data_IF_305965436853
#
_entry.id   IF_305965436853
#
_cell.length_a   1.000
_cell.length_b   1.000
_cell.length_c   1.000
_cell.angle_alpha   90.00
_cell.angle_beta   90.00
_cell.angle_gamma   90.00
#
_symmetry.space_group_name_H-M   'P 1'
#
loop_
_entity.id
_entity.type
_entity.pdbx_description
1 polymer ?
#
# COMPACT_ATOMS: atom_id res chain seq x y z
N UNK A 1 -6.83 20.09 -7.26
CA UNK A 1 -7.52 19.03 -6.98
C UNK A 1 -7.10 18.14 -5.65
N UNK A 2 -8.67 17.51 -5.07
CA UNK A 2 -8.68 17.93 -3.30
C UNK A 2 -7.96 17.07 -2.92
N UNK A 3 -6.65 17.19 -2.09
CA UNK A 3 -5.49 17.35 -1.54
C UNK A 3 -5.51 16.15 -0.34
N UNK A 4 -7.17 15.70 0.02
CA UNK A 4 -7.31 14.46 1.03
C UNK A 4 -6.99 13.30 0.85
N UNK A 5 -6.04 12.43 1.12
CA UNK A 5 -5.70 11.08 1.76
C UNK A 5 -6.23 10.95 3.03
N UNK A 6 -5.77 9.48 3.62
CA UNK A 6 -6.04 8.97 4.86
C UNK A 6 -4.65 9.21 5.10
N UNK A 7 -4.40 10.19 6.29
CA UNK A 7 -2.95 10.11 6.89
C UNK A 7 -3.03 9.43 8.29
N UNK A 8 -2.00 8.26 8.33
CA UNK A 8 -1.93 7.86 10.03
C UNK A 8 -0.37 8.05 10.52
N UNK A 9 -0.37 8.70 12.11
CA UNK A 9 0.92 8.81 13.05
C UNK A 9 1.21 7.01 12.83
N UNK A 10 2.76 7.02 12.49
CA UNK A 10 3.74 5.62 12.78
C UNK A 10 4.50 6.52 13.87
N UNK A 11 4.85 5.71 15.20
CA UNK A 11 5.72 6.56 16.16
C UNK A 11 7.02 5.58 15.97
N UNK A 12 7.28 5.67 14.38
CA UNK A 12 9.17 5.38 13.98
C UNK A 12 9.15 6.19 13.35
N UNK A 13 10.58 6.26 12.41
CA UNK A 13 11.17 6.90 11.62
C UNK A 13 10.62 6.78 10.43
N UNK A 14 10.60 7.43 9.41
CA UNK A 14 9.95 7.07 8.39
C UNK A 14 10.99 6.46 7.32
N UNK A 15 11.47 6.32 7.23
CA UNK A 15 12.81 5.12 6.77
C UNK A 15 12.20 3.77 7.03
N UNK A 16 11.69 3.43 8.40
CA UNK A 16 11.48 2.43 8.94
C UNK A 16 10.01 2.18 8.41
N UNK A 17 9.18 2.98 8.65
CA UNK A 17 7.70 3.03 7.60
C UNK A 17 7.89 2.38 6.68
N UNK A 18 8.93 3.30 5.79
CA UNK A 18 8.52 3.56 4.30
C UNK A 18 9.41 2.13 4.12
N UNK A 19 10.32 1.05 4.67
CA UNK A 19 10.71 -0.16 4.39
C UNK A 19 10.01 -1.40 4.70
N UNK A 20 9.13 -0.74 5.51
CA UNK A 20 7.85 -1.91 6.12
C UNK A 20 6.78 -1.84 5.26
N UNK A 21 6.55 -0.51 4.86
CA UNK A 21 5.14 -1.19 4.33
C UNK A 21 5.37 -1.13 2.26
N UNK A 22 6.62 -0.83 2.49
CA UNK A 22 6.60 -1.23 0.92
C UNK A 22 7.18 -2.44 0.27
N UNK A 23 7.49 -3.50 1.65
CA UNK A 23 7.78 -4.72 1.23
C UNK A 23 6.30 -5.43 1.18
N UNK A 24 6.66 -5.91 0.50
CA UNK A 24 4.99 -6.97 0.13
C UNK A 24 4.67 -7.87 0.63
N UNK A 25 6.10 -8.53 1.51
CA UNK A 25 6.20 -9.49 2.33
C UNK A 25 5.03 -9.13 4.12
N UNK A 26 5.56 -7.99 4.23
CA UNK A 26 4.92 -7.89 5.47
C UNK A 26 3.17 -7.09 4.83
N UNK A 27 2.37 -7.03 4.04
CA UNK A 27 0.89 -6.67 3.66
C UNK A 27 0.15 -7.80 4.82
N UNK A 28 0.43 -8.79 4.63
CA UNK A 28 -0.70 -9.84 5.30
C UNK A 28 -0.95 -9.58 6.88
N UNK A 29 0.29 -9.58 7.51
CA UNK A 29 0.34 -9.09 8.75
C UNK A 29 -0.40 -7.69 9.15
N UNK A 30 -0.75 -7.24 8.26
CA UNK A 30 -1.40 -5.49 8.50
C UNK A 30 -2.62 -4.83 7.35
N UNK A 31 -2.71 -6.06 6.52
CA UNK A 31 -3.83 -5.33 5.61
C UNK A 31 -4.52 -6.31 5.39
N UNK A 32 -5.98 -5.94 6.04
CA UNK A 32 -6.93 -7.42 6.20
C UNK A 32 -7.55 -7.94 5.41
N UNK A 33 -7.36 -7.45 3.81
CA UNK A 33 -7.76 -7.91 2.98
C UNK A 33 -7.15 -9.14 2.19
N UNK A 34 -5.57 -9.61 2.93
CA UNK A 34 -4.74 -9.93 2.15
C UNK A 34 -5.01 -11.71 2.95
N UNK A 35 -4.54 -13.01 2.71
CA UNK A 35 -3.94 -14.20 3.32
C UNK A 35 -2.80 -13.90 3.05
N UNK A 36 -2.58 -13.56 2.05
CA UNK A 36 -0.75 -13.84 1.53
C UNK A 36 -0.16 -12.86 0.87
N UNK A 37 1.16 -13.02 0.23
CA UNK A 37 1.45 -12.30 -0.95
C UNK A 37 2.55 -13.61 -1.76
N UNK A 38 2.10 -13.32 -3.17
CA UNK A 38 3.07 -14.73 -3.52
C UNK A 38 3.85 -13.98 -4.93
N UNK A 39 4.70 -14.57 -5.34
CA UNK A 39 5.32 -14.45 -6.80
C UNK A 39 6.30 -13.18 -7.05
N UNK A 40 6.73 -12.78 -5.73
CA UNK A 40 7.58 -11.87 -5.25
C UNK A 40 8.76 -12.21 -5.89
N UNK A 41 9.03 -10.62 -7.40
CA UNK A 41 10.18 -10.45 -7.98
C UNK A 41 10.76 -9.44 -7.64
N UNK A 42 11.82 -9.03 -6.74
CA UNK A 42 12.46 -8.11 -6.33
C UNK A 42 12.40 -6.69 -7.87
N UNK A 43 12.73 -5.61 -7.38
CA UNK A 43 12.81 -4.71 -8.11
C UNK A 43 14.03 -4.23 -8.72
N UNK A 44 14.60 -3.42 -9.57
CA UNK A 44 15.84 -3.00 -10.04
C UNK A 44 17.17 -2.98 -9.10
N UNK A 45 16.60 -2.66 -7.75
CA UNK A 45 17.99 -2.23 -6.56
C UNK A 45 17.92 -3.57 -5.46
N UNK A 46 17.10 -4.68 -6.19
CA UNK A 46 17.32 -6.25 -5.84
C UNK A 46 16.17 -6.04 -3.98
N UNK A 47 15.60 -4.80 -3.67
CA UNK A 47 14.58 -5.06 -2.77
C UNK A 47 13.14 -5.15 -3.44
N UNK A 48 12.61 -5.96 -2.45
CA UNK A 48 11.22 -6.30 -2.58
C UNK A 48 10.10 -5.54 -2.85
N UNK A 49 10.18 -4.53 -2.26
CA UNK A 49 9.46 -3.08 -2.53
C UNK A 49 10.11 -2.18 -3.26
N UNK A 50 10.88 -2.24 -4.27
CA UNK A 50 12.04 -1.18 -5.02
C UNK A 50 11.35 -0.86 -6.22
N UNK A 51 11.34 -0.13 -6.90
CA UNK A 51 10.93 0.16 -8.10
C UNK A 51 11.03 -1.23 -9.07
N UNK A 52 9.89 -1.22 -10.18
CA UNK A 52 9.51 -1.96 -10.68
C UNK A 52 9.55 -3.52 -10.02
N UNK A 53 9.56 -3.92 -8.84
CA UNK A 53 9.33 -5.22 -8.45
C UNK A 53 7.78 -5.17 -8.47
N UNK A 54 7.36 -6.86 -8.61
CA UNK A 54 6.49 -7.07 -8.70
C UNK A 54 5.85 -8.36 -7.81
N UNK A 55 4.64 -8.75 -7.66
CA UNK A 55 4.43 -9.75 -6.85
C UNK A 55 2.36 -9.65 -6.91
N UNK A 56 2.39 -10.76 -6.49
CA UNK A 56 0.43 -10.85 -6.72
C UNK A 56 -0.29 -11.28 -5.20
N UNK A 57 -0.86 -10.31 -5.08
CA UNK A 57 -2.10 -10.31 -3.96
C UNK A 57 -2.98 -11.45 -3.29
N UNK A 58 -2.60 -12.38 -2.85
CA UNK A 58 -4.01 -13.52 -2.55
C UNK A 58 -4.49 -12.70 -1.30
N UNK A 59 -5.84 -12.20 -1.90
CA UNK A 59 -7.06 -11.73 -1.24
C UNK A 59 -8.03 -13.24 -0.78
N UNK A 60 -8.53 -12.58 0.73
CA UNK A 60 -9.29 -13.34 1.29
C UNK A 60 -10.84 -13.78 0.82
N UNK A 61 -10.77 -13.29 -0.74
CA UNK A 61 -11.90 -13.84 -1.62
C UNK A 61 -11.35 -14.51 -2.93
N UNK A 62 -11.84 -15.75 -2.74
CA UNK A 62 -11.59 -16.46 -3.75
C UNK A 62 -11.48 -15.93 -5.15
N UNK A 63 -10.07 -16.27 -5.39
CA UNK A 63 -10.00 -15.92 -7.30
C UNK A 63 -9.67 -14.38 -7.23
N UNK A 64 -9.65 -13.63 -6.17
CA UNK A 64 -9.56 -11.91 -6.70
C UNK A 64 -7.92 -12.56 -6.30
N UNK A 65 -7.10 -12.72 -7.52
CA UNK A 65 -5.56 -12.27 -7.55
C UNK A 65 -4.89 -10.79 -8.12
N UNK A 66 -4.58 -9.35 -7.57
CA UNK A 66 -4.26 -8.82 -8.59
C UNK A 66 -2.91 -8.81 -8.57
N UNK A 67 -2.15 -8.48 -9.83
CA UNK A 67 -1.30 -8.51 -10.02
C UNK A 67 -0.17 -6.94 -9.30
N UNK A 68 0.62 -7.08 -9.13
CA UNK A 68 1.17 -6.16 -8.41
C UNK A 68 2.49 -5.45 -8.88
N UNK A 69 2.59 -3.97 -8.42
CA UNK A 69 3.62 -3.16 -9.64
C UNK A 69 4.41 -2.41 -8.99
N UNK A 70 5.85 -2.11 -8.01
CA UNK A 70 6.29 -0.81 -7.62
C UNK A 70 6.27 -0.03 -9.07
N UNK A 71 5.64 0.74 -8.89
CA UNK A 71 5.70 2.35 -10.26
C UNK A 71 6.75 3.46 -9.45
N UNK A 72 7.34 3.73 -8.66
CA UNK A 72 7.80 4.89 -7.86
C UNK A 72 7.96 4.66 -6.58
N UNK A 73 9.51 5.04 -6.20
CA UNK A 73 10.11 4.99 -4.83
C UNK A 73 11.01 5.93 -4.58
N UNK A 74 10.69 7.05 -3.72
CA UNK A 74 11.73 7.65 -3.15
C UNK A 74 12.17 7.47 -1.92
N UNK A 75 12.90 8.75 -0.93
CA UNK A 75 12.78 8.73 0.63
C UNK A 75 11.10 9.11 1.18
N UNK A 76 10.32 9.68 0.36
CA UNK A 76 9.25 10.53 0.82
C UNK A 76 8.44 9.73 0.03
N UNK A 77 8.27 9.41 -0.86
CA UNK A 77 6.99 8.69 -1.85
C UNK A 77 7.01 7.37 -2.02
N UNK A 78 6.08 6.30 -2.32
CA UNK A 78 5.79 4.94 -2.63
C UNK A 78 5.24 4.91 -3.34
N UNK A 79 4.88 4.93 -4.68
CA UNK A 79 3.49 4.66 -5.61
C UNK A 79 3.44 3.17 -5.90
N UNK A 80 2.62 2.14 -6.15
CA UNK A 80 1.91 0.92 -6.49
C UNK A 80 1.20 1.03 -7.44
N UNK A 81 1.12 0.06 -8.73
CA UNK A 81 0.03 0.03 -9.34
C UNK A 81 -0.66 -1.29 -9.01
N UNK A 82 -1.87 -1.73 -9.44
CA UNK A 82 -2.59 -3.42 -9.19
C UNK A 82 -3.61 -3.41 -10.35
N UNK A 83 -3.51 -4.66 -10.74
CA UNK A 83 -4.27 -4.82 -11.59
C UNK A 83 -4.92 -6.28 -11.88
N UNK A 84 -6.35 -6.32 -12.09
CA UNK A 84 -7.14 -7.77 -12.10
C UNK A 84 -8.13 -7.67 -13.12
N UNK A 85 -8.30 -8.79 -13.84
CA UNK A 85 -9.60 -8.39 -15.11
C UNK A 85 -9.54 -7.02 -15.77
N UNK A 86 -10.65 -6.90 -15.72
CA UNK A 86 -10.98 -4.66 -15.81
C UNK A 86 -10.18 -3.75 -14.90
N UNK A 87 -10.02 -4.35 -13.95
CA UNK A 87 -9.85 -3.22 -12.80
C UNK A 87 -8.41 -2.96 -12.55
N UNK A 88 -8.01 -1.60 -12.28
CA UNK A 88 -6.93 -1.07 -12.01
C UNK A 88 -6.82 -0.35 -10.99
N UNK A 89 -5.87 -0.57 -10.28
CA UNK A 89 -5.76 0.37 -9.18
C UNK A 89 -3.89 0.96 -8.96
N UNK A 90 -4.61 2.07 -7.79
CA UNK A 90 -3.39 2.57 -7.60
C UNK A 90 -3.31 2.94 -6.41
N UNK A 91 -1.86 3.15 -5.25
CA UNK A 91 -1.69 3.68 -4.09
C UNK A 91 -0.72 4.78 -3.94
N UNK A 92 -0.70 5.28 -3.49
CA UNK A 92 0.80 6.42 -3.33
C UNK A 92 0.13 6.52 -1.91
N UNK A 93 1.59 5.93 -1.50
CA UNK A 93 1.65 6.47 0.01
C UNK A 93 3.03 7.56 0.28
N UNK A 94 2.77 8.40 0.50
CA UNK A 94 3.71 9.75 0.94
C UNK A 94 4.10 9.80 2.59
N UNK A 95 5.29 9.55 3.13
CA UNK A 95 6.21 9.76 4.21
C UNK A 95 6.78 11.03 4.59
N UNK A 96 5.93 11.74 5.36
CA UNK A 96 6.25 12.85 6.14
C UNK A 96 7.11 13.16 7.71
N UNK A 97 8.20 13.93 8.07
CA UNK A 97 8.52 13.59 9.19
C UNK A 97 7.77 14.15 10.23
N UNK A 98 7.41 14.18 11.54
CA UNK A 98 6.51 14.21 12.92
C UNK A 98 7.45 14.64 13.93
N UNK A 99 6.79 15.20 14.74
CA UNK A 99 7.73 15.63 16.07
C UNK A 99 8.28 14.19 16.71
N UNK A 100 7.19 13.19 16.44
CA UNK A 100 7.58 11.51 17.49
C UNK A 100 7.36 10.72 16.48
N UNK A 101 7.58 10.86 15.08
CA UNK A 101 7.91 9.66 14.21
C UNK A 101 7.98 10.56 12.62
N UNK A 102 6.40 9.54 12.23
CA UNK A 102 6.38 9.96 10.47
C UNK A 102 4.61 9.78 10.51
N UNK A 103 4.64 10.89 9.71
CA UNK A 103 2.99 10.68 9.35
C UNK A 103 2.74 10.11 7.68
N UNK A 104 2.08 8.97 7.49
CA UNK A 104 2.48 8.37 6.70
C UNK A 104 0.58 8.67 6.08
N UNK A 105 0.23 8.89 4.73
CA UNK A 105 -0.38 9.93 3.73
C UNK A 105 -0.65 8.53 2.61
N UNK A 106 -2.10 8.01 2.73
CA UNK A 106 -2.70 7.26 1.41
C UNK A 106 -3.28 7.90 0.64
N UNK A 107 -2.73 7.74 -0.55
CA UNK A 107 -4.03 8.11 -1.80
C UNK A 107 -4.01 6.73 -2.16
N UNK A 108 -5.24 6.88 -2.78
CA UNK A 108 -5.83 5.42 -3.31
C UNK A 108 -7.23 5.79 -4.64
N UNK A 109 -6.62 5.27 -5.51
CA UNK A 109 -7.72 5.10 -6.58
C UNK A 109 -7.58 4.04 -7.42
N UNK A 110 -8.75 3.61 -7.65
CA UNK A 110 -9.21 2.26 -8.47
C UNK A 110 -10.42 2.93 -9.92
N UNK A 111 -10.26 2.19 -11.11
CA UNK A 111 -10.39 2.59 -11.84
C UNK A 111 -11.46 1.19 -12.66
N UNK A 112 -12.13 1.31 -13.33
CA UNK A 112 -13.03 -0.04 -13.97
C UNK A 112 -14.43 -0.35 -13.86
N UNK A 113 -14.87 -0.31 -15.00
CA UNK A 113 -16.35 -0.10 -15.22
C UNK A 113 -17.49 0.26 -14.86
N UNK A 114 -17.01 1.58 -14.67
CA UNK A 114 -17.75 3.04 -14.51
C UNK A 114 -17.96 2.56 -12.81
N UNK A 115 -17.56 1.64 -12.24
CA UNK A 115 -17.81 1.92 -10.61
C UNK A 115 -16.58 2.12 -9.49
N UNK A 116 -15.44 2.42 -10.37
CA UNK A 116 -13.98 2.52 -10.07
C UNK A 116 -14.03 3.76 -8.44
N UNK A 117 -14.65 4.93 -8.64
CA UNK A 117 -15.05 5.89 -8.10
C UNK A 117 -15.61 5.19 -6.48
N UNK A 118 -16.91 4.50 -6.88
CA UNK A 118 -17.41 3.86 -5.61
C UNK A 118 -16.35 3.19 -4.74
N UNK A 119 -15.87 2.30 -5.58
CA UNK A 119 -14.93 0.87 -4.67
C UNK A 119 -14.18 2.07 -3.48
N UNK A 120 -13.42 3.47 -4.84
CA UNK A 120 -12.43 4.42 -4.22
C UNK A 120 -12.90 4.64 -2.71
N UNK A 121 -13.80 5.12 -2.35
CA UNK A 121 -14.71 5.78 -1.42
C UNK A 121 -15.04 4.61 -0.17
N UNK A 122 -15.69 3.48 -0.85
CA UNK A 122 -16.13 2.38 0.22
C UNK A 122 -14.51 1.64 0.54
N UNK A 123 -13.30 1.72 0.39
CA UNK A 123 -12.29 1.17 0.85
C UNK A 123 -11.84 1.90 1.29
N UNK A 124 -11.72 3.56 1.90
CA UNK A 124 -11.44 4.74 2.76
C UNK A 124 -11.31 3.87 4.26
N UNK A 125 -12.31 3.51 5.30
CA UNK A 125 -11.91 3.14 6.11
C UNK A 125 -11.37 1.60 6.45
N UNK A 126 -11.59 1.40 5.39
CA UNK A 126 -10.45 0.07 5.58
C UNK A 126 -9.04 -0.12 5.43
N UNK A 127 -8.80 0.70 4.40
CA UNK A 127 -7.19 1.42 4.44
C UNK A 127 -6.50 2.25 4.98
N UNK A 128 -7.86 2.86 6.19
CA UNK A 128 -7.50 3.23 7.47
C UNK A 128 -6.88 2.65 8.55
N UNK A 129 -8.15 1.22 8.77
CA UNK A 129 -7.87 0.37 9.62
C UNK A 129 -6.26 -0.16 9.78
N UNK A 130 -6.31 -0.49 8.15
CA UNK A 130 -5.01 -1.53 8.08
C UNK A 130 -3.22 -0.76 8.08
N UNK A 131 -3.66 0.56 8.00
CA UNK A 131 -2.79 1.36 8.17
C UNK A 131 -1.98 1.75 9.99
N UNK A 132 -3.79 1.92 10.68
CA UNK A 132 -3.02 2.02 11.96
C UNK A 132 -2.87 0.33 12.11
N UNK A 133 -3.35 -0.61 11.68
CA UNK A 133 -3.05 -2.30 12.28
C UNK A 133 -1.14 -1.67 12.19
N UNK A 134 -0.69 -1.37 10.81
CA UNK A 134 1.01 -1.54 10.67
C UNK A 134 1.53 -0.76 11.42
N UNK A 135 1.16 0.68 11.92
CA UNK A 135 1.38 1.20 12.83
C UNK A 135 1.84 0.95 14.22
N UNK A 136 0.79 0.20 14.60
CA UNK A 136 0.46 -0.86 16.08
C UNK A 136 1.36 -1.84 16.10
N UNK A 137 1.48 -2.12 14.80
CA UNK A 137 3.03 -3.44 14.69
C UNK A 137 4.28 -2.98 14.61
N UNK A 138 4.75 -1.58 14.54
CA UNK A 138 5.50 -1.20 14.21
C UNK A 138 6.08 -0.32 15.88
N UNK A 139 5.18 0.01 16.42
CA UNK A 139 5.32 0.42 17.65
C UNK A 139 5.47 -0.41 18.92
N UNK A 140 5.89 -1.92 18.84
CA UNK A 140 5.81 -2.87 19.03
C UNK A 140 7.74 -2.79 19.35
#
# INVERSE_FOLDING_TARGET
MPRQGIAVEFAVPCAVARAYLSDPRNRPAWQSSLRAVADVVPGRDGEAGGVEATWTDVTVVPGIRPRMRTEYDDAQRWIESGAFGPFRATLELAFEPAAHGCVVTARFRVLGLGLGRLITVASIPAIRADLRRAAAILAR
#
